data_IF_759252033914
#
_entry.id   IF_759252033914
#
_cell.length_a   1.000
_cell.length_b   1.000
_cell.length_c   1.000
_cell.angle_alpha   90.00
_cell.angle_beta   90.00
_cell.angle_gamma   90.00
#
_symmetry.space_group_name_H-M   'P 1'
#
loop_
_entity.id
_entity.type
_entity.pdbx_description
1 polymer ?
#
# COMPACT_ATOMS: atom_id res chain seq x y z
N UNK A 1 19.43 4.05 3.24
CA UNK A 1 17.94 4.33 3.88
C UNK A 1 17.77 6.58 3.35
N UNK A 2 18.62 6.97 4.39
CA UNK A 2 18.30 8.50 4.30
C UNK A 2 18.36 9.30 2.92
N UNK A 3 19.15 8.52 2.05
CA UNK A 3 19.59 9.47 1.15
C UNK A 3 18.35 8.59 -0.34
N UNK A 4 17.59 7.94 -0.14
CA UNK A 4 16.89 7.24 -1.03
C UNK A 4 15.54 7.06 -0.59
N UNK A 5 15.46 6.25 0.67
CA UNK A 5 14.09 5.82 0.75
C UNK A 5 13.33 7.11 1.63
N UNK A 6 13.68 7.28 2.52
CA UNK A 6 13.00 8.93 2.84
C UNK A 6 12.39 9.65 2.26
N UNK A 7 12.67 9.92 1.48
CA UNK A 7 11.92 10.78 0.68
C UNK A 7 10.19 9.94 0.01
N UNK A 8 10.58 8.95 0.07
CA UNK A 8 8.70 8.49 -0.07
C UNK A 8 7.72 7.26 1.26
N UNK A 9 9.30 6.74 2.06
CA UNK A 9 9.00 6.74 3.54
C UNK A 9 9.28 6.78 4.54
N UNK A 10 9.19 8.11 4.35
CA UNK A 10 9.65 9.01 5.64
C UNK A 10 10.91 8.87 6.79
N UNK A 11 11.09 9.68 7.47
CA UNK A 11 12.61 9.63 8.20
C UNK A 11 12.68 8.48 9.18
N UNK A 12 11.22 7.98 9.73
CA UNK A 12 11.21 6.77 10.56
C UNK A 12 10.68 5.86 9.91
N UNK A 13 10.87 5.66 8.72
CA UNK A 13 9.41 4.59 7.86
C UNK A 13 8.21 4.37 8.30
N UNK A 14 7.66 5.66 8.36
CA UNK A 14 6.29 5.59 8.54
C UNK A 14 5.76 5.48 7.26
N UNK A 15 6.20 5.59 6.41
CA UNK A 15 5.36 5.58 5.04
C UNK A 15 4.82 6.98 4.93
N UNK A 16 4.23 6.91 3.52
CA UNK A 16 3.55 8.73 3.38
C UNK A 16 2.25 7.97 2.44
N UNK A 17 1.31 8.41 2.67
CA UNK A 17 -0.22 8.09 2.02
C UNK A 17 0.41 8.96 0.66
N UNK A 18 0.40 9.86 0.56
CA UNK A 18 0.21 10.80 -1.06
C UNK A 18 0.80 9.90 -2.18
N UNK A 19 1.82 9.17 -1.86
CA UNK A 19 2.36 8.34 -2.35
C UNK A 19 1.96 7.03 -2.89
N UNK A 20 1.46 6.44 -2.08
CA UNK A 20 0.70 5.38 -1.53
C UNK A 20 2.04 4.59 -0.95
N UNK A 21 2.63 4.92 -0.24
CA UNK A 21 4.54 4.45 0.27
C UNK A 21 4.04 3.77 1.64
N UNK A 22 3.70 2.29 1.86
CA UNK A 22 3.16 1.61 2.56
C UNK A 22 4.30 2.23 4.15
N UNK A 23 4.18 2.13 5.51
CA UNK A 23 5.03 1.87 6.56
C UNK A 23 5.99 0.45 6.44
N UNK A 24 7.39 1.02 6.65
CA UNK A 24 8.07 0.42 6.76
C UNK A 24 8.93 -0.45 8.64
N UNK A 25 8.22 0.41 9.28
CA UNK A 25 8.61 0.83 10.74
C UNK A 25 7.65 -0.55 11.18
N UNK A 26 6.69 -0.96 10.69
CA UNK A 26 5.77 -2.17 11.42
C UNK A 26 5.66 -3.77 10.54
N UNK A 27 5.20 -4.48 11.44
CA UNK A 27 5.45 -5.88 10.76
C UNK A 27 3.85 -6.30 9.99
N UNK A 28 3.60 -5.13 8.75
CA UNK A 28 2.06 -5.36 8.29
C UNK A 28 3.38 -5.23 6.55
N UNK A 29 3.17 -6.52 5.93
CA UNK A 29 3.93 -6.53 4.63
C UNK A 29 2.95 -6.77 3.57
N UNK A 30 2.58 -6.51 2.46
CA UNK A 30 1.51 -6.88 1.13
C UNK A 30 2.43 -8.23 0.72
N UNK A 31 3.59 -7.64 0.29
CA UNK A 31 4.50 -8.73 -0.84
C UNK A 31 5.27 -9.66 0.28
N UNK A 32 5.65 -9.41 1.64
CA UNK A 32 6.70 -10.54 2.30
C UNK A 32 7.30 -9.72 3.39
N UNK A 33 7.75 -9.87 4.11
CA UNK A 33 8.44 -9.20 5.54
C UNK A 33 10.24 -10.43 5.62
N UNK A 34 10.42 -10.90 4.47
CA UNK A 34 11.62 -11.63 4.92
C UNK A 34 12.32 -11.48 4.34
N UNK A 35 13.86 -11.37 4.44
CA UNK A 35 15.18 -10.69 3.78
C UNK A 35 15.20 -10.78 2.34
N UNK A 36 14.86 -11.83 1.54
CA UNK A 36 15.10 -12.46 0.33
C UNK A 36 13.53 -11.44 -0.77
N UNK A 37 12.67 -11.22 0.16
CA UNK A 37 11.61 -11.09 -0.40
C UNK A 37 11.57 -9.37 -0.57
N UNK A 38 12.18 -8.80 0.58
CA UNK A 38 12.62 -7.41 0.67
C UNK A 38 13.72 -7.02 -0.14
N UNK A 39 14.68 -7.64 -0.27
CA UNK A 39 15.97 -7.55 -1.43
C UNK A 39 15.40 -7.83 -2.82
N UNK A 40 14.70 -8.42 -3.18
CA UNK A 40 13.86 -8.68 -4.63
C UNK A 40 12.97 -7.49 -4.62
N UNK A 41 12.31 -6.68 -3.83
CA UNK A 41 11.19 -5.53 -3.89
C UNK A 41 12.14 -4.69 -4.55
N UNK A 42 12.93 -4.11 -3.80
CA UNK A 42 14.13 -3.18 -3.70
C UNK A 42 14.25 -3.18 -4.90
N UNK A 43 15.31 -4.38 -5.46
CA UNK A 43 15.84 -4.52 -6.71
C UNK A 43 14.83 -4.50 -7.62
N UNK A 44 13.73 -5.08 -7.88
CA UNK A 44 12.89 -5.62 -9.14
C UNK A 44 11.54 -4.30 -8.72
N UNK A 45 11.42 -3.47 -7.99
CA UNK A 45 10.39 -2.70 -7.78
C UNK A 45 9.21 -3.70 -7.82
N UNK A 46 7.75 -3.45 -6.75
CA UNK A 46 6.44 -3.70 -7.32
C UNK A 46 5.52 -2.99 -7.65
N UNK A 47 5.14 -3.00 -9.07
CA UNK A 47 4.10 -2.00 -9.87
C UNK A 47 2.74 -2.55 -9.31
N UNK A 48 2.14 -2.56 -8.11
CA UNK A 48 1.06 -2.86 -7.31
C UNK A 48 -0.14 -1.98 -8.73
N UNK A 49 -1.38 -2.31 -8.84
CA UNK A 49 -2.32 -1.86 -9.62
C UNK A 49 -3.67 -2.12 -9.18
N UNK A 50 -4.49 -1.18 -8.58
CA UNK A 50 -6.02 -1.32 -7.60
C UNK A 50 -6.50 -1.10 -9.09
N UNK A 51 -7.49 -1.92 -9.86
CA UNK A 51 -8.34 -1.20 -11.00
C UNK A 51 -9.47 -0.61 -10.43
N UNK A 52 -9.87 0.28 -11.52
CA UNK A 52 -10.65 1.72 -11.36
C UNK A 52 -12.29 0.36 -11.66
N UNK A 53 -12.95 -0.03 -10.62
CA UNK A 53 -14.40 -0.33 -10.23
C UNK A 53 -15.44 0.60 -10.96
N UNK A 54 -15.40 1.76 -10.61
CA UNK A 54 -16.26 2.32 -11.60
C UNK A 54 -17.03 2.16 -12.84
N UNK A 55 -16.23 1.51 -13.71
CA UNK A 55 -16.51 1.33 -14.85
C UNK A 55 -16.76 -0.19 -14.88
N UNK A 56 -17.57 -0.59 -13.91
CA UNK A 56 -17.66 -2.36 -14.36
C UNK A 56 -18.85 -2.36 -13.34
N UNK A 57 -18.68 -2.00 -12.22
CA UNK A 57 -19.62 -1.82 -10.74
C UNK A 57 -20.54 -0.29 -10.84
N UNK A 58 -21.67 -0.57 -10.38
CA UNK A 58 -22.92 0.70 -10.20
C UNK A 58 -21.96 1.49 -9.03
N UNK A 59 -22.77 2.89 -9.56
CA UNK A 59 -22.29 3.93 -7.92
C UNK A 59 -22.88 3.63 -6.59
N UNK A 60 -24.23 2.26 -6.40
CA UNK A 60 -24.74 2.08 -5.28
C UNK A 60 -23.76 0.73 -4.66
N UNK A 61 -23.68 -0.30 -5.62
CA UNK A 61 -22.44 -1.43 -5.30
C UNK A 61 -21.18 -0.94 -4.94
N UNK A 62 -20.33 0.03 -5.40
CA UNK A 62 -19.23 0.50 -5.33
C UNK A 62 -19.57 1.54 -3.73
N UNK A 63 -20.57 1.81 -3.41
CA UNK A 63 -20.41 2.73 -2.11
C UNK A 63 -21.14 1.42 -0.96
N UNK A 64 -21.28 0.55 -1.33
CA UNK A 64 -21.73 -0.75 -0.71
C UNK A 64 -20.57 -1.64 -0.19
N UNK A 65 -19.48 -1.70 -1.20
CA UNK A 65 -18.38 -2.11 -0.96
C UNK A 65 -17.39 -1.05 -0.38
N UNK A 66 -17.08 0.01 -0.21
CA UNK A 66 -16.94 1.19 0.22
C UNK A 66 -16.86 1.12 1.91
N UNK A 67 -18.65 0.62 2.06
CA UNK A 67 -18.60 0.60 3.78
C UNK A 67 -18.11 -0.83 4.09
N UNK A 68 -18.08 -1.74 3.05
CA UNK A 68 -17.93 -3.17 3.95
C UNK A 68 -16.28 -3.34 3.87
N UNK A 69 -15.49 -2.62 3.09
CA UNK A 69 -14.01 -2.81 3.12
C UNK A 69 -14.00 -1.75 4.63
N UNK A 70 -14.46 -0.28 4.86
CA UNK A 70 -14.14 -0.14 5.71
C UNK A 70 -14.36 -0.58 6.86
N UNK A 71 -15.20 -1.34 6.91
CA UNK A 71 -15.39 -2.00 8.49
C UNK A 71 -14.75 -3.47 8.66
N UNK A 72 -14.29 -3.74 8.09
CA UNK A 72 -13.09 -4.34 7.92
C UNK A 72 -11.50 -3.75 8.35
N UNK A 73 -11.54 -2.75 8.52
CA UNK A 73 -10.34 -1.88 9.12
C UNK A 73 -9.62 -1.07 7.66
N UNK A 74 -10.48 -1.09 6.55
CA UNK A 74 -9.75 -0.18 5.51
C UNK A 74 -10.05 0.84 5.16
N UNK A 75 -9.10 2.07 4.77
CA UNK A 75 -9.23 3.27 4.23
C UNK A 75 -9.00 3.85 5.28
N UNK A 76 -8.34 3.51 6.50
CA UNK A 76 -7.46 4.65 6.97
C UNK A 76 -6.30 5.57 6.57
#
# INVERSE_FOLDING_TARGET
FAEQCVACHGDKGQGNREFGAPPLSNNIWLYGGDRNTIADVIANSRRGVMPAWGRILDPVTVKQLTIYVHSLGGGN
#
